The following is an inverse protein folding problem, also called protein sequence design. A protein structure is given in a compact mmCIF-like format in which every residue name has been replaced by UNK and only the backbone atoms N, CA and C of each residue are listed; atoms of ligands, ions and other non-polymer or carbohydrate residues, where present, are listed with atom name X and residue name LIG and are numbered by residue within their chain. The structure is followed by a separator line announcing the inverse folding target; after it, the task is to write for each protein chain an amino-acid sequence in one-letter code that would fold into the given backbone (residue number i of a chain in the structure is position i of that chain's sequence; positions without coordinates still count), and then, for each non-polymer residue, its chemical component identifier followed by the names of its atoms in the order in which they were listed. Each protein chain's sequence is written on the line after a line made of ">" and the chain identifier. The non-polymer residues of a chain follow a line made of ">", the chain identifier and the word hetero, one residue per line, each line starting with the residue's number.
data_IF_728215052565
#
_entry.id   IF_728215052565
#
_cell.length_a   1.000
_cell.length_b   1.000
_cell.length_c   1.000
_cell.angle_alpha   90.00
_cell.angle_beta   90.00
_cell.angle_gamma   90.00
#
_symmetry.space_group_name_H-M   'P 1'
#
loop_
_entity.id
_entity.type
_entity.pdbx_description
1 polymer ?
#
# COMPACT_ATOMS: atom_id res chain seq x y z
N UNK A 1 -9.67 44.55 9.94
CA UNK A 1 -8.86 43.35 10.32
C UNK A 1 -8.54 42.20 9.78
N UNK A 2 -7.87 42.22 8.72
CA UNK A 2 -7.51 41.29 7.65
C UNK A 2 -7.29 39.79 8.15
N UNK A 3 -7.52 38.77 8.26
CA UNK A 3 -6.74 37.56 8.79
C UNK A 3 -6.29 36.86 7.79
N UNK A 4 -5.31 37.82 7.52
CA UNK A 4 -4.23 36.80 6.19
C UNK A 4 -4.11 35.23 6.49
N UNK A 5 -4.49 34.51 5.39
CA UNK A 5 -4.76 33.35 5.58
C UNK A 5 -3.06 32.98 5.27
N UNK A 6 -2.60 32.26 6.03
CA UNK A 6 -1.32 31.84 5.68
C UNK A 6 -1.43 30.82 4.04
N UNK A 7 -0.48 31.13 3.44
CA UNK A 7 -0.97 29.75 2.06
C UNK A 7 0.27 28.67 2.48
N UNK A 8 -0.54 27.22 3.28
CA UNK A 8 0.51 26.61 2.98
C UNK A 8 -0.11 25.06 1.98
N UNK A 9 0.96 24.03 1.70
CA UNK A 9 1.21 23.40 1.01
C UNK A 9 0.39 22.48 0.38
N UNK A 10 -0.85 23.29 0.16
CA UNK A 10 -1.86 21.79 -0.22
C UNK A 10 -1.92 22.03 -1.72
N UNK A 11 -1.68 22.97 -2.50
CA UNK A 11 -2.51 23.20 -3.98
C UNK A 11 -2.17 22.19 -4.74
N UNK A 12 -0.61 21.59 -4.83
CA UNK A 12 -0.44 21.10 -5.98
C UNK A 12 -1.12 19.33 -5.58
N UNK A 13 -0.50 18.87 -4.55
CA UNK A 13 -1.28 17.53 -3.97
C UNK A 13 -2.76 17.69 -4.15
N UNK A 14 -3.06 18.56 -3.80
CA UNK A 14 -4.91 18.51 -3.59
C UNK A 14 -5.08 18.96 -5.23
N UNK A 15 -4.45 19.74 -5.82
CA UNK A 15 -5.03 19.42 -7.37
C UNK A 15 -4.86 17.96 -8.07
N UNK A 16 -4.15 17.14 -7.50
CA UNK A 16 -4.14 15.38 -7.70
C UNK A 16 -5.42 14.59 -7.16
N UNK A 17 -5.53 15.43 -5.82
CA UNK A 17 -6.77 15.07 -5.26
C UNK A 17 -8.10 15.56 -5.76
N UNK A 18 -7.96 16.57 -6.40
CA UNK A 18 -9.50 16.93 -7.11
C UNK A 18 -9.78 16.17 -8.37
N UNK A 19 -8.98 15.61 -9.10
CA UNK A 19 -9.26 15.19 -10.66
C UNK A 19 -8.94 13.72 -9.67
N UNK A 20 -8.49 13.11 -8.54
CA UNK A 20 -8.86 11.47 -8.20
C UNK A 20 -10.42 11.40 -7.64
N UNK A 21 -11.08 12.12 -6.90
CA UNK A 21 -12.22 12.38 -6.02
C UNK A 21 -13.39 12.72 -6.94
N UNK A 22 -13.19 13.44 -8.10
CA UNK A 22 -14.08 13.86 -9.45
C UNK A 22 -14.35 12.60 -10.40
N UNK A 23 -13.30 11.76 -10.10
CA UNK A 23 -13.52 10.19 -10.58
C UNK A 23 -14.21 9.26 -9.93
N UNK A 24 -13.94 9.53 -8.53
CA UNK A 24 -14.59 7.88 -7.55
C UNK A 24 -16.40 8.54 -6.94
N UNK A 25 -16.86 8.62 -7.29
CA UNK A 25 -18.08 8.95 -6.91
C UNK A 25 -19.23 7.75 -6.30
N UNK A 26 -18.49 6.78 -5.64
CA UNK A 26 -18.41 5.73 -4.81
C UNK A 26 -18.18 6.15 -3.14
N UNK A 27 -19.51 5.50 -2.45
CA UNK A 27 -19.39 5.06 -1.18
C UNK A 27 -17.77 4.66 -0.86
N UNK A 28 -17.29 4.93 0.19
CA UNK A 28 -15.99 4.54 0.28
C UNK A 28 -16.04 2.91 0.71
N UNK A 29 -14.82 2.18 1.00
CA UNK A 29 -15.43 0.34 1.24
C UNK A 29 -15.07 0.96 2.76
N UNK A 30 -16.13 0.53 3.47
CA UNK A 30 -16.56 0.77 4.99
C UNK A 30 -15.65 -0.39 5.95
N UNK A 31 -15.12 -0.05 6.11
CA UNK A 31 -13.92 -0.98 7.48
C UNK A 31 -14.83 -1.16 8.61
N UNK A 32 -15.98 -1.91 9.07
CA UNK A 32 -16.41 -1.94 10.05
C UNK A 32 -15.83 -2.96 11.27
N UNK A 33 -15.17 -3.81 10.65
CA UNK A 33 -14.38 -5.16 11.01
C UNK A 33 -12.89 -5.67 10.55
N UNK A 34 -12.07 -5.55 11.79
CA UNK A 34 -11.14 -6.19 11.06
C UNK A 34 -10.34 -7.00 12.34
N UNK A 35 -10.01 -7.94 11.82
CA UNK A 35 -9.60 -9.53 12.39
C UNK A 35 -8.27 -10.11 12.72
N UNK A 36 -7.32 -10.30 13.15
CA UNK A 36 -6.03 -11.19 12.81
C UNK A 36 -6.37 -12.60 12.54
N UNK A 37 -5.91 -13.02 11.61
CA UNK A 37 -6.32 -14.91 11.38
C UNK A 37 -5.33 -15.70 11.34
N UNK A 38 -3.81 -15.15 11.09
CA UNK A 38 -2.84 -16.03 10.80
C UNK A 38 -1.25 -15.29 10.89
N UNK A 39 -0.54 -15.57 10.89
CA UNK A 39 1.46 -15.43 11.02
C UNK A 39 1.76 -16.70 10.23
N UNK A 40 2.11 -16.27 9.37
CA UNK A 40 3.24 -17.46 8.16
C UNK A 40 4.69 -16.97 8.37
N UNK A 41 6.00 -17.47 8.93
CA UNK A 41 7.19 -17.97 8.83
C UNK A 41 7.85 -18.62 7.69
N UNK A 42 7.16 -19.43 7.16
CA UNK A 42 7.18 -20.04 6.08
C UNK A 42 6.00 -20.51 5.25
N UNK A 43 6.40 -21.50 4.23
CA UNK A 43 5.24 -21.67 2.95
C UNK A 43 4.26 -22.24 3.63
N UNK A 44 4.90 -23.57 4.10
CA UNK A 44 3.46 -24.29 4.40
C UNK A 44 2.63 -23.85 5.38
N UNK A 45 3.38 -22.63 6.36
CA UNK A 45 2.69 -21.91 7.58
C UNK A 45 1.32 -21.04 6.30
N UNK A 46 1.05 -20.93 5.88
CA UNK A 46 0.64 -19.63 4.78
C UNK A 46 -1.09 -20.31 4.60
N UNK A 47 -2.10 -19.28 5.19
CA UNK A 47 -3.14 -20.21 5.45
C UNK A 47 -4.14 -20.51 4.23
N UNK A 48 -5.36 -21.53 4.29
CA UNK A 48 -6.01 -21.87 3.19
C UNK A 48 -7.08 -20.71 3.48
N UNK A 49 -7.20 -19.14 2.81
CA UNK A 49 -8.33 -18.58 2.89
C UNK A 49 -8.70 -18.33 1.67
N UNK A 50 -9.07 -19.71 1.20
CA UNK A 50 -9.60 -19.52 -0.20
C UNK A 50 -10.68 -19.30 -0.89
N UNK A 51 -11.42 -18.05 -0.28
CA UNK A 51 -12.80 -17.38 -0.59
C UNK A 51 -12.99 -16.07 -0.80
N UNK A 52 -11.45 -15.22 -0.24
CA UNK A 52 -11.45 -13.65 -0.24
C UNK A 52 -10.31 -13.17 -0.83
N UNK A 53 -10.22 -11.84 -1.60
CA UNK A 53 -9.61 -11.35 -2.33
C UNK A 53 -8.64 -10.66 -1.62
N UNK A 54 -7.05 -11.01 -1.70
CA UNK A 54 -6.01 -10.71 -0.86
C UNK A 54 -5.48 -8.98 -1.32
N UNK A 55 -5.15 -8.55 -0.67
CA UNK A 55 -3.93 -7.92 -0.83
C UNK A 55 -2.77 -7.56 0.07
N UNK A 56 -1.66 -6.92 -0.44
CA UNK A 56 -0.70 -7.09 0.35
C UNK A 56 0.58 -5.75 0.53
N UNK A 57 1.05 -5.19 1.33
CA UNK A 57 1.85 -4.23 1.49
C UNK A 57 3.31 -4.47 1.53
N UNK A 58 3.61 -4.16 0.83
CA UNK A 58 5.30 -4.17 0.59
C UNK A 58 5.84 -2.74 0.91
N UNK A 59 7.09 -3.63 1.04
CA UNK A 59 7.73 -1.78 1.24
C UNK A 59 9.49 -1.82 2.16
N UNK A 60 10.08 -1.25 2.32
CA UNK A 60 10.99 -1.01 3.20
C UNK A 60 10.70 -1.23 5.10
N UNK A 61 11.56 -1.57 5.78
CA UNK A 61 11.21 -1.08 7.30
C UNK A 61 11.25 0.13 7.19
N UNK A 62 10.66 0.46 8.24
CA UNK A 62 10.42 2.00 8.94
C UNK A 62 9.10 2.44 7.63
N UNK A 63 8.57 2.38 6.63
CA UNK A 63 9.06 3.28 5.06
C UNK A 63 6.76 3.48 5.48
N UNK A 64 6.04 2.76 6.58
CA UNK A 64 4.82 3.50 6.95
C UNK A 64 3.97 1.99 6.91
N UNK A 65 4.27 0.91 6.16
CA UNK A 65 3.18 -0.43 6.01
C UNK A 65 1.84 -0.51 6.92
N UNK A 66 2.73 -0.63 8.41
CA UNK A 66 1.85 -0.94 9.06
C UNK A 66 0.46 0.32 9.95
N UNK A 67 1.49 1.28 9.64
CA UNK A 67 0.71 2.63 9.74
C UNK A 67 -0.17 3.15 9.01
N UNK A 68 -0.01 3.17 7.51
CA UNK A 68 -0.74 2.96 6.25
C UNK A 68 -1.79 1.67 6.37
N UNK A 69 -1.89 1.02 7.06
CA UNK A 69 -2.95 0.03 7.47
C UNK A 69 -3.62 0.19 8.21
N UNK A 70 -2.94 0.30 9.62
CA UNK A 70 -3.70 1.34 10.44
C UNK A 70 -5.28 1.93 10.14
N UNK A 71 -4.17 2.93 9.35
CA UNK A 71 -5.20 4.27 8.96
C UNK A 71 -6.32 4.28 7.95
N UNK A 72 -5.75 2.98 6.71
CA UNK A 72 -6.77 2.72 6.00
C UNK A 72 -8.04 2.06 6.98
N UNK A 73 -7.61 1.05 7.88
CA UNK A 73 -8.60 0.23 8.89
C UNK A 73 -9.16 1.15 9.50
N UNK A 74 -9.11 2.03 10.11
CA UNK A 74 -9.53 3.49 11.31
C UNK A 74 -9.39 2.48 12.98
N UNK A 75 -8.31 2.15 12.23
CA UNK A 75 -7.37 1.43 13.78
C UNK A 75 -6.42 1.98 14.31
N UNK A 76 -6.42 2.48 15.12
CA UNK A 76 -4.61 2.91 15.77
C UNK A 76 -3.61 1.48 15.80
N UNK A 77 -4.02 1.01 16.58
CA UNK A 77 -2.76 -0.40 17.04
C UNK A 77 -2.87 -1.92 16.60
N UNK A 78 -4.19 -2.49 15.93
CA UNK A 78 -4.18 -3.13 15.17
C UNK A 78 -2.86 -3.84 14.56
N UNK A 79 -1.79 -3.19 13.83
CA UNK A 79 -0.98 -3.79 13.21
C UNK A 79 -0.13 -3.36 14.19
N UNK A 80 1.17 -3.63 14.09
CA UNK A 80 2.08 -3.17 15.45
C UNK A 80 3.00 -2.61 14.60
N UNK A 81 3.60 -0.99 15.14
CA UNK A 81 3.63 0.28 14.33
C UNK A 81 5.17 -0.01 15.54
N UNK A 82 6.34 -0.08 15.18
CA UNK A 82 7.23 0.41 15.68
C UNK A 82 8.41 0.85 14.42
N UNK A 83 9.08 1.88 15.49
CA UNK A 83 10.15 3.09 14.94
C UNK A 83 11.64 1.71 14.30
N UNK A 84 11.69 0.52 15.66
CA UNK A 84 12.67 -0.17 15.56
C UNK A 84 12.45 -0.93 14.15
N UNK A 85 13.48 -1.33 13.13
CA UNK A 85 13.91 -2.46 12.25
C UNK A 85 13.08 -3.95 12.59
N UNK A 86 12.40 -4.61 12.01
CA UNK A 86 12.59 -5.87 12.06
C UNK A 86 11.30 -6.29 13.14
N UNK A 87 10.32 -5.72 13.26
CA UNK A 87 9.32 -5.89 14.28
C UNK A 87 8.33 -7.07 13.47
N UNK A 88 7.94 -6.95 12.24
CA UNK A 88 6.87 -8.00 11.59
C UNK A 88 8.26 -8.46 10.81
N UNK A 89 7.99 -9.90 11.40
CA UNK A 89 8.87 -11.34 10.87
C UNK A 89 8.32 -12.43 10.31
N UNK A 90 6.73 -12.33 9.92
CA UNK A 90 5.74 -13.29 9.61
C UNK A 90 5.09 -12.38 8.49
N UNK A 91 4.33 -13.12 7.52
CA UNK A 91 3.42 -12.77 6.70
C UNK A 91 1.80 -12.77 7.66
N UNK A 92 1.63 -11.49 7.78
CA UNK A 92 -0.13 -11.67 8.77
C UNK A 92 -0.62 -11.03 8.39
N UNK A 93 -2.14 -12.08 8.32
CA UNK A 93 -3.27 -12.21 7.79
C UNK A 93 -4.13 -10.89 8.92
N UNK A 94 -4.83 -10.84 7.84
CA UNK A 94 -6.10 -9.81 8.58
C UNK A 94 -7.34 -9.91 7.78
N UNK A 95 -8.14 -10.27 8.07
CA UNK A 95 -9.68 -10.23 7.52
C UNK A 95 -10.14 -8.62 7.90
N UNK A 96 -10.91 -8.18 6.73
CA UNK A 96 -11.11 -6.88 7.24
C UNK A 96 -12.20 -6.60 6.35
N UNK A 97 -13.65 -5.54 6.60
CA UNK A 97 -14.75 -5.76 6.40
C UNK A 97 -16.04 -6.41 7.39
N UNK A 98 -17.29 -6.65 6.72
CA UNK A 98 -18.19 -6.98 7.43
C UNK A 98 -17.93 -8.30 7.59
N UNK A 99 -18.47 -8.83 9.01
CA UNK A 99 -18.40 -10.19 9.14
C UNK A 99 -18.54 -10.85 8.41
N UNK A 100 -18.32 -12.38 7.89
CA UNK A 100 -16.45 -12.46 8.71
C UNK A 100 -15.51 -12.22 7.79
N UNK A 101 -15.60 -10.92 7.01
CA UNK A 101 -14.42 -10.28 6.34
C UNK A 101 -14.73 -10.19 5.09
N UNK A 102 -14.47 -9.03 4.13
CA UNK A 102 -14.80 -8.69 2.77
C UNK A 102 -13.59 -9.28 1.92
N UNK A 103 -12.32 -8.66 2.95
CA UNK A 103 -10.94 -9.42 2.04
C UNK A 103 -10.12 -9.30 3.48
N UNK A 104 -8.60 -9.95 2.67
CA UNK A 104 -7.53 -10.51 3.57
C UNK A 104 -6.82 -9.29 3.51
N UNK A 105 -5.99 -8.54 4.30
CA UNK A 105 -5.52 -7.65 3.91
C UNK A 105 -3.55 -8.54 5.01
N UNK A 106 -2.91 -8.57 4.01
CA UNK A 106 -1.69 -8.94 3.78
C UNK A 106 -0.21 -7.97 4.68
N UNK A 107 -0.03 -8.07 5.76
CA UNK A 107 1.44 -7.15 6.29
C UNK A 107 2.54 -8.23 5.93
N UNK A 108 3.00 -7.65 5.11
CA UNK A 108 4.71 -8.28 5.11
C UNK A 108 5.84 -7.66 5.76
N UNK A 109 6.72 -8.07 6.04
CA UNK A 109 8.45 -7.47 6.90
C UNK A 109 8.84 -7.04 5.44
N UNK A 110 9.41 -5.79 6.08
CA UNK A 110 10.18 -4.56 4.74
C UNK A 110 11.28 -5.38 4.23
N UNK A 111 11.48 -5.17 3.05
CA UNK A 111 12.96 -5.20 2.54
C UNK A 111 14.04 -4.23 2.68
N UNK A 112 15.07 -4.94 2.04
CA UNK A 112 16.79 -4.20 2.18
C UNK A 112 17.50 -4.66 3.67
N UNK A 113 18.37 -3.58 3.47
CA UNK A 113 19.40 -4.75 4.55
C UNK A 113 18.97 -4.46 5.91
N UNK A 114 17.82 -3.61 6.47
CA UNK A 114 17.33 -3.95 7.73
C UNK A 114 16.25 -4.73 7.16
N UNK A 115 15.47 -5.21 6.44
CA UNK A 115 14.41 -6.69 6.09
C UNK A 115 15.23 -7.81 6.45
N UNK A 116 15.03 -8.70 6.43
CA UNK A 116 15.46 -10.08 6.17
C UNK A 116 15.86 -10.86 4.74
N UNK A 117 16.80 -11.46 4.27
CA UNK A 117 16.73 -12.14 3.05
C UNK A 117 15.85 -13.08 2.80
N UNK A 118 16.01 -13.95 3.71
CA UNK A 118 14.74 -15.19 3.82
C UNK A 118 13.09 -14.80 3.21
N UNK A 119 12.72 -13.82 2.73
CA UNK A 119 11.94 -13.35 2.43
C UNK A 119 11.63 -14.11 0.22
N UNK A 120 12.76 -14.43 0.14
CA UNK A 120 13.15 -14.45 -1.20
C UNK A 120 11.55 -15.44 -1.89
N UNK A 121 12.03 -16.89 -0.90
CA UNK A 121 11.35 -17.83 -1.34
C UNK A 121 9.62 -17.93 -1.00
N UNK A 122 9.60 -17.19 0.18
CA UNK A 122 7.90 -17.42 0.80
C UNK A 122 7.44 -16.06 -0.40
N UNK A 123 8.29 -15.05 -0.44
CA UNK A 123 7.38 -13.83 -1.59
C UNK A 123 6.84 -13.90 -2.50
N UNK A 124 8.09 -15.30 -2.96
CA UNK A 124 8.09 -15.70 -4.70
C UNK A 124 7.00 -16.94 -4.77
N UNK A 125 7.13 -17.47 -3.63
CA UNK A 125 6.16 -18.58 -3.78
C UNK A 125 4.29 -17.98 -3.37
N UNK A 126 4.14 -17.25 -2.53
CA UNK A 126 3.11 -16.62 -2.58
C UNK A 126 2.68 -15.64 -3.24
N UNK A 127 3.28 -15.08 -4.13
CA UNK A 127 2.95 -14.16 -5.42
C UNK A 127 2.85 -14.86 -6.68
N UNK A 128 3.40 -16.18 -6.59
CA UNK A 128 3.06 -16.79 -7.72
C UNK A 128 1.82 -17.95 -8.10
N UNK A 129 1.60 -18.54 -6.51
CA UNK A 129 0.96 -19.42 -6.26
C UNK A 129 -0.71 -18.71 -5.49
N UNK A 130 -0.43 -17.90 -5.15
CA UNK A 130 -1.73 -17.00 -4.46
C UNK A 130 -2.61 -16.26 -5.73
N UNK A 131 -3.55 -17.19 -6.16
CA UNK A 131 -4.95 -16.89 -7.00
C UNK A 131 -5.79 -16.16 -6.53
N UNK A 132 -6.10 -15.88 -4.89
CA UNK A 132 -6.85 -15.12 -4.06
C UNK A 132 -6.16 -13.29 -4.09
N UNK A 133 -4.96 -13.17 -4.58
CA UNK A 133 -4.01 -11.80 -4.98
C UNK A 133 -4.77 -11.11 -5.97
N UNK A 134 -4.96 -9.81 -5.28
CA UNK A 134 -5.39 -8.69 -6.21
C UNK A 134 -4.87 -7.59 -6.22
N UNK A 135 -3.83 -7.39 -4.90
CA UNK A 135 -3.11 -5.70 -5.22
C UNK A 135 -1.86 -5.95 -4.60
N UNK A 136 -0.69 -5.43 -4.92
CA UNK A 136 0.39 -5.52 -4.34
C UNK A 136 0.78 -3.91 -4.12
N UNK A 137 0.62 -3.88 -3.11
CA UNK A 137 0.58 -1.92 -2.48
C UNK A 137 2.07 -1.84 -2.07
N UNK A 138 2.91 -1.35 -3.14
CA UNK A 138 4.40 -0.92 -2.38
C UNK A 138 4.38 0.33 -2.07
N UNK A 139 4.96 0.53 -1.10
CA UNK A 139 5.39 1.63 -0.33
C UNK A 139 6.28 2.30 -0.43
N UNK A 140 6.41 3.55 -0.47
CA UNK A 140 8.10 4.49 -0.37
C UNK A 140 8.05 5.59 0.32
N UNK A 141 8.64 6.00 0.93
CA UNK A 141 8.52 6.84 1.78
C UNK A 141 9.26 8.11 1.06
N UNK A 142 8.11 9.12 0.92
CA UNK A 142 8.47 10.67 0.32
C UNK A 142 9.62 11.43 0.73
N UNK A 143 9.88 11.26 2.16
CA UNK A 143 11.05 12.04 2.45
C UNK A 143 12.42 11.87 1.32
N UNK A 144 12.36 10.97 0.78
CA UNK A 144 13.66 10.15 -0.09
C UNK A 144 12.81 9.68 -1.54
N UNK A 145 14.10 9.90 -2.49
CA UNK A 145 14.30 9.04 -3.50
C UNK A 145 14.24 7.79 -3.39
N UNK A 146 13.57 6.80 -4.42
CA UNK A 146 13.84 5.30 -4.77
C UNK A 146 15.44 5.06 -4.71
N UNK A 147 15.90 4.10 -3.65
CA UNK A 147 17.24 3.45 -3.34
C UNK A 147 17.42 2.40 -4.27
N UNK A 148 18.28 1.41 -4.37
CA UNK A 148 18.86 0.28 -5.13
C UNK A 148 17.99 -0.76 -4.23
N UNK A 149 17.36 -0.74 -3.29
CA UNK A 149 16.63 -1.97 -2.65
C UNK A 149 15.49 -1.29 -2.97
N UNK A 150 14.89 -0.37 -3.48
CA UNK A 150 12.99 -0.26 -3.43
C UNK A 150 13.10 -0.60 -5.33
N UNK A 151 14.27 0.00 -6.11
CA UNK A 151 14.22 0.11 -7.45
C UNK A 151 14.40 -1.48 -7.83
N UNK A 152 14.94 -2.36 -7.15
CA UNK A 152 14.86 -3.78 -7.16
C UNK A 152 14.06 -4.68 -7.12
N UNK A 153 12.97 -4.24 -6.07
CA UNK A 153 11.77 -4.73 -5.55
C UNK A 153 10.80 -4.48 -6.61
N UNK A 154 10.75 -3.07 -7.08
CA UNK A 154 10.31 -2.76 -8.02
C UNK A 154 9.94 -4.08 -9.41
N UNK A 155 10.92 -3.77 -9.74
CA UNK A 155 11.83 -4.51 -11.20
C UNK A 155 11.30 -5.86 -10.70
N UNK A 156 11.46 -6.25 -9.70
CA UNK A 156 11.33 -8.07 -9.30
C UNK A 156 9.63 -8.27 -9.59
N UNK A 157 9.02 -7.46 -8.94
CA UNK A 157 7.20 -7.28 -8.43
C UNK A 157 6.91 -7.36 -10.00
N UNK A 158 7.09 -6.13 -10.84
CA UNK A 158 6.96 -6.53 -12.21
C UNK A 158 7.56 -7.42 -13.12
N UNK A 159 8.63 -7.97 -12.90
CA UNK A 159 8.90 -9.03 -13.67
C UNK A 159 7.70 -10.89 -13.00
N UNK A 160 7.64 -10.41 -11.80
CA UNK A 160 6.53 -11.23 -11.52
C UNK A 160 4.79 -11.23 -11.88
N UNK A 161 4.82 -10.29 -12.40
CA UNK A 161 3.29 -10.30 -13.32
C UNK A 161 3.55 -11.02 -14.77
N UNK A 162 4.40 -11.90 -15.04
CA UNK A 162 4.37 -12.18 -16.06
C UNK A 162 5.20 -14.00 -15.68
N UNK A 163 4.82 -14.57 -16.15
CA UNK A 163 4.48 -15.99 -15.97
C UNK A 163 4.99 -17.02 -17.34
N UNK A 164 5.29 -17.99 -17.16
CA UNK A 164 5.61 -18.87 -18.44
C UNK A 164 4.05 -19.62 -18.68
N UNK A 165 2.95 -19.54 -17.41
CA UNK A 165 1.86 -19.60 -17.71
C UNK A 165 0.64 -18.53 -17.70
N UNK A 166 1.25 -17.53 -18.12
CA UNK A 166 0.16 -16.01 -18.49
C UNK A 166 0.60 -15.08 -17.15
N UNK A 167 -0.23 -14.07 -17.08
CA UNK A 167 -0.38 -12.85 -16.57
C UNK A 167 -1.02 -13.18 -15.11
N UNK A 168 -0.29 -12.81 -14.11
CA UNK A 168 -0.39 -12.58 -12.43
C UNK A 168 -2.07 -11.93 -12.45
N UNK A 169 -2.78 -12.45 -11.37
CA UNK A 169 -4.28 -12.10 -11.49
C UNK A 169 -4.25 -10.53 -10.61
N UNK A 170 -2.91 -10.16 -10.07
CA UNK A 170 -3.10 -8.78 -9.04
C UNK A 170 -2.14 -7.73 -10.18
N UNK A 171 -2.85 -6.99 -9.69
CA UNK A 171 -1.98 -5.35 -10.28
C UNK A 171 -1.04 -4.87 -9.04
N UNK A 172 0.19 -4.15 -9.78
CA UNK A 172 1.01 -3.25 -8.53
C UNK A 172 0.46 -2.15 -8.50
N UNK A 173 0.30 -1.36 -7.29
CA UNK A 173 0.27 -0.17 -7.04
C UNK A 173 1.24 0.77 -6.19
N UNK A 174 1.46 1.59 -6.69
CA UNK A 174 2.66 2.61 -5.61
C UNK A 174 2.12 3.47 -4.43
N UNK A 175 2.44 3.44 -3.76
CA UNK A 175 1.89 4.45 -2.19
C UNK A 175 3.10 5.09 -1.93
N UNK A 176 3.01 6.38 -1.96
CA UNK A 176 4.15 7.69 -1.31
C UNK A 176 3.50 7.83 -0.18
N UNK A 177 3.89 7.45 1.06
CA UNK A 177 4.05 7.89 2.31
C UNK A 177 4.56 9.20 3.06
N UNK A 178 3.96 9.48 3.98
CA UNK A 178 4.47 10.44 4.84
C UNK A 178 5.11 12.21 4.20
N UNK A 179 3.68 11.80 3.08
CA UNK A 179 3.82 13.47 2.61
C UNK A 179 3.60 14.39 3.43
N UNK A 180 3.28 14.92 4.80
CA UNK A 180 4.16 15.60 5.88
C UNK A 180 4.99 15.85 5.71
N UNK A 181 5.82 14.95 5.36
CA UNK A 181 7.39 15.52 5.63
C UNK A 181 8.09 15.73 4.34
N UNK A 182 7.41 15.95 3.48
CA UNK A 182 8.25 16.59 1.94
C UNK A 182 8.01 18.16 1.79
N UNK A 183 9.33 18.45 2.16
CA UNK A 183 9.75 19.78 2.15
C UNK A 183 8.79 20.38 0.89
N UNK A 184 8.11 21.84 1.39
CA UNK A 184 7.33 22.11 0.09
C UNK A 184 8.39 22.78 -1.15
N UNK A 185 9.17 23.12 -0.85
CA UNK A 185 10.14 23.43 -1.93
C UNK A 185 10.70 22.25 -2.76
N UNK A 186 10.28 21.01 -2.57
CA UNK A 186 11.14 19.97 -3.01
C UNK A 186 9.97 18.97 -3.92
N UNK A 187 8.42 19.52 -3.15
CA UNK A 187 7.35 18.36 -3.39
C UNK A 187 7.54 18.61 -5.23
N UNK A 188 8.19 19.83 -6.12
CA UNK A 188 7.83 19.60 -7.66
C UNK A 188 8.25 19.37 -8.13
N UNK A 189 9.74 18.48 -7.57
CA UNK A 189 10.89 17.99 -7.92
C UNK A 189 10.89 16.26 -7.20
N UNK A 190 10.69 16.24 -6.21
CA UNK A 190 10.79 14.90 -5.52
C UNK A 190 9.49 13.76 -5.84
N UNK A 191 8.44 14.44 -6.20
CA UNK A 191 7.11 13.58 -6.78
C UNK A 191 7.46 12.79 -8.23
N UNK A 192 7.75 13.65 -8.78
CA UNK A 192 7.82 13.49 -10.51
C UNK A 192 8.90 12.58 -10.81
N UNK A 193 10.55 12.72 -9.64
CA UNK A 193 11.02 12.07 -9.88
C UNK A 193 11.17 10.53 -9.38
N UNK A 194 9.96 10.52 -8.28
CA UNK A 194 9.79 9.01 -7.87
C UNK A 194 8.86 8.26 -8.53
N UNK A 195 7.86 9.33 -9.27
CA UNK A 195 6.52 8.58 -10.26
C UNK A 195 7.63 8.09 -11.39
N UNK A 196 8.73 8.86 -12.31
CA UNK A 196 9.44 8.69 -13.24
C UNK A 196 10.27 7.22 -12.84
N UNK A 197 11.13 7.19 -11.31
CA UNK A 197 11.73 5.83 -11.06
C UNK A 197 10.47 4.57 -10.88
N UNK A 198 9.44 5.09 -10.51
CA UNK A 198 8.53 4.02 -11.03
C UNK A 198 8.23 3.19 -12.01
N UNK A 199 7.61 4.00 -13.30
CA UNK A 199 7.52 3.55 -14.09
C UNK A 199 8.71 3.40 -15.11
N UNK A 200 9.94 3.20 -14.71
CA UNK A 200 10.96 3.26 -15.68
C UNK A 200 11.50 1.84 -14.83
N UNK A 201 10.92 1.31 -14.02
CA UNK A 201 11.28 0.29 -13.09
C UNK A 201 9.88 -1.11 -13.21
N UNK A 202 9.13 -0.37 -13.30
CA UNK A 202 7.48 -1.31 -13.42
C UNK A 202 6.54 -0.40 -13.80
N UNK A 203 6.58 -0.86 -15.39
CA UNK A 203 5.80 0.29 -16.41
C UNK A 203 4.11 -0.15 -16.01
N UNK A 204 4.17 -1.30 -15.69
CA UNK A 204 2.44 -1.79 -15.27
C UNK A 204 1.85 -1.23 -13.86
N UNK A 205 3.16 -0.47 -13.08
CA UNK A 205 2.77 0.41 -11.96
C UNK A 205 1.67 0.97 -11.54
N UNK A 206 0.31 1.00 -11.37
CA UNK A 206 -0.72 1.77 -11.61
C UNK A 206 0.16 3.02 -10.73
N UNK A 207 -0.97 4.02 -11.08
CA UNK A 207 -0.31 5.45 -10.60
C UNK A 207 0.08 5.65 -9.28
N UNK A 208 0.92 6.35 -8.71
CA UNK A 208 1.06 6.35 -6.95
C UNK A 208 0.27 6.81 -6.47
N UNK A 209 -0.89 6.25 -5.01
CA UNK A 209 -1.40 7.36 -4.15
C UNK A 209 -0.39 7.96 -3.53
N UNK A 210 -0.30 9.23 -3.37
CA UNK A 210 0.24 10.10 -2.13
C UNK A 210 -0.65 10.08 -0.61
N UNK A 211 0.14 10.01 0.06
CA UNK A 211 -0.78 9.36 1.66
C UNK A 211 0.36 10.24 2.85
N UNK A 212 -0.58 10.34 3.89
CA UNK A 212 0.04 10.79 4.88
C UNK A 212 -1.05 10.48 5.69
N UNK A 213 -0.72 9.73 7.02
CA UNK A 213 -1.86 9.23 7.96
C UNK A 213 -1.66 9.84 9.40
N UNK A 214 -1.04 11.03 9.35
CA UNK A 214 -0.46 12.06 10.59
C UNK A 214 -0.87 13.02 10.29
N UNK A 215 -1.32 13.97 8.89
CA UNK A 215 -2.55 15.00 8.28
C UNK A 215 -3.56 15.21 9.22
N UNK A 216 -4.28 15.68 9.52
CA UNK A 216 -5.88 15.83 10.00
C UNK A 216 -6.17 17.18 8.64
N UNK A 217 -7.43 16.81 7.96
CA UNK A 217 -7.93 15.13 7.78
C UNK A 217 -6.42 14.45 7.38
N UNK A 218 -6.52 13.01 7.53
CA UNK A 218 -5.22 12.51 6.58
C UNK A 218 -5.41 12.34 5.28
N UNK A 219 -4.22 12.36 4.85
CA UNK A 219 -4.44 13.03 3.29
C UNK A 219 -3.95 11.52 2.30
N UNK A 220 -5.08 11.22 1.19
CA UNK A 220 -4.88 10.44 0.10
C UNK A 220 -5.19 8.92 0.79
N UNK A 221 -5.37 8.43 2.23
CA UNK A 221 -5.95 7.16 3.32
C UNK A 221 -7.50 6.69 2.07
N UNK A 222 -8.75 7.83 1.62
CA UNK A 222 -9.63 7.66 1.16
C UNK A 222 -9.39 6.75 -0.33
N UNK A 223 -8.90 7.53 -0.95
CA UNK A 223 -8.19 6.94 -2.24
C UNK A 223 -7.53 5.81 -2.08
N UNK A 224 -6.97 5.31 -1.08
CA UNK A 224 -6.46 3.75 -0.87
C UNK A 224 -7.48 3.08 -0.85
N UNK A 225 -8.52 3.23 0.08
CA UNK A 225 -9.70 2.24 0.38
C UNK A 225 -10.60 1.91 -0.49
N UNK A 226 -10.92 3.31 -1.32
CA UNK A 226 -11.54 3.00 -3.52
C UNK A 226 -10.56 2.41 -3.90
N UNK A 227 -9.14 1.71 -3.78
CA UNK A 227 -8.56 1.15 -4.84
C UNK A 227 -8.83 -0.21 -3.84
N UNK A 228 -8.72 -0.73 -2.77
CA UNK A 228 -9.06 -1.56 -2.22
C UNK A 228 -10.17 -2.02 -2.58
N UNK A 229 -11.25 -1.44 -2.25
CA UNK A 229 -12.59 -1.89 -2.95
C UNK A 229 -12.58 -2.61 -4.66
N UNK A 230 -12.07 -1.25 -5.17
CA UNK A 230 -11.82 -1.36 -6.66
C UNK A 230 -11.52 -2.78 -7.15
N UNK A 231 -9.84 -3.13 -6.69
CA UNK A 231 -9.39 -4.12 -6.76
C UNK A 231 -9.55 -5.66 -6.07
N UNK A 232 -10.85 -5.35 -5.14
CA UNK A 232 -11.34 -6.63 -4.40
C UNK A 232 -12.94 -6.93 -5.66
N UNK A 233 -13.13 -6.47 -6.44
CA UNK A 233 -14.78 -6.22 -7.14
C UNK A 233 -15.93 -6.17 -5.76
N UNK A 234 -15.14 -5.01 -4.98
CA UNK A 234 -16.45 -4.66 -4.11
C UNK A 234 -17.28 -3.37 -4.52
N UNK A 235 -18.45 -4.08 -4.72
CA UNK A 235 -19.49 -3.27 -5.50
C UNK A 235 -19.67 -1.90 -5.18
N UNK A 236 -19.31 -0.99 -5.42
CA UNK A 236 -19.90 0.88 -5.55
C UNK A 236 -21.32 -0.02 -5.23
N UNK A 237 -22.05 0.43 -4.49
CA UNK A 237 -23.47 0.06 -4.08
C UNK A 237 -24.02 1.46 -5.54
N UNK A 238 -24.27 0.44 -6.16
CA UNK A 238 -25.21 1.66 -7.12
C UNK A 238 -26.59 1.30 -6.14
N UNK A 239 -26.73 2.80 -6.28
CA UNK A 239 -28.30 3.51 -5.66
C UNK A 239 -29.13 3.07 -6.25
#
# INVERSE_FOLDING_TARGET
>A
MSILFRHGPKTTIVAQESAIRRKSSSAPFRITNAEFVAAASAVDQIPKLNDRPELRAAGRANCGKSTLLNAVLGRKDLLRTSKKAGCTTTLNFYRVGEHPGSVVLVDAPGYGARGRPEWGDLFDTYVSTRKQLRRIYILFNGKHILNPADLAMLAHISDTLFTQEGTQPYTLQAVITKADCIPNSSLGQVIPTIQKQIFENAPLCLPPIITSAVMRPMFGIDAVRANIAEACGLGLLKK
#
